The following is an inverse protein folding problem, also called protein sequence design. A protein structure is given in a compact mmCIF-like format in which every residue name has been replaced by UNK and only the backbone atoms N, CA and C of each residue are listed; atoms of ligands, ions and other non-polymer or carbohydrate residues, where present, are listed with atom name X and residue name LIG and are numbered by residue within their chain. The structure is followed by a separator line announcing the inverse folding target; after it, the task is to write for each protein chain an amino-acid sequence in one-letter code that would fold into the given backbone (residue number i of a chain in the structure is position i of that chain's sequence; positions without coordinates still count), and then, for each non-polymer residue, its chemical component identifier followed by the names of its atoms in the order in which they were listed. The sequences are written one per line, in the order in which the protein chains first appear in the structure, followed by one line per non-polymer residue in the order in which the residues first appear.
data_IF_151776809701
#
_entry.id   IF_151776809701
#
_cell.length_a   1.000
_cell.length_b   1.000
_cell.length_c   1.000
_cell.angle_alpha   90.00
_cell.angle_beta   90.00
_cell.angle_gamma   90.00
#
_symmetry.space_group_name_H-M   'P 1'
#
loop_
_entity.id
_entity.type
_entity.pdbx_description
1 polymer ?
#
# COMPACT_ATOMS: atom_id res chain seq x y z
N UNK A 1 0.19 11.25 -14.09
CA UNK A 1 -0.05 11.67 -12.79
C UNK A 1 1.14 11.48 -11.96
N UNK A 2 1.16 12.05 -10.86
CA UNK A 2 2.89 11.69 -10.11
C UNK A 2 2.47 10.76 -9.59
N UNK A 3 3.32 10.37 -8.92
CA UNK A 3 3.49 9.07 -8.07
C UNK A 3 3.03 9.80 -6.22
N UNK A 4 2.99 8.62 -5.50
CA UNK A 4 2.33 9.18 -4.78
C UNK A 4 3.49 10.00 -3.65
N UNK A 5 3.31 10.58 -3.22
CA UNK A 5 4.43 11.40 -2.57
C UNK A 5 4.74 10.04 -1.17
N UNK A 6 5.81 10.01 -0.41
CA UNK A 6 6.13 9.40 0.59
C UNK A 6 5.07 10.15 1.76
N UNK A 7 5.34 11.49 2.36
CA UNK A 7 4.41 12.12 2.68
C UNK A 7 3.18 12.18 2.83
N UNK A 8 2.02 12.14 1.82
CA UNK A 8 1.03 11.45 1.48
C UNK A 8 0.83 10.37 2.16
N UNK A 9 1.57 9.29 2.08
CA UNK A 9 0.80 7.75 2.96
C UNK A 9 0.89 7.90 4.01
N UNK A 10 -0.45 7.30 4.71
CA UNK A 10 -0.73 7.30 6.01
C UNK A 10 -0.71 5.97 6.45
N UNK A 11 -0.61 6.13 8.03
CA UNK A 11 -0.19 4.66 8.60
C UNK A 11 -1.69 4.62 9.67
N UNK A 12 -2.32 3.18 9.13
CA UNK A 12 -3.44 2.69 10.56
C UNK A 12 -2.04 2.55 11.90
N UNK A 13 -1.17 2.29 11.87
CA UNK A 13 -0.43 1.73 12.78
C UNK A 13 1.10 2.74 12.51
N UNK A 14 1.23 2.93 14.34
CA UNK A 14 2.40 3.14 14.44
C UNK A 14 3.75 2.59 14.41
N UNK A 15 4.68 2.52 13.26
CA UNK A 15 6.22 1.65 13.37
C UNK A 15 7.05 2.62 14.04
N UNK A 16 7.42 2.04 14.73
CA UNK A 16 8.81 2.24 15.43
C UNK A 16 9.97 2.12 15.10
N UNK A 17 10.03 0.98 14.18
CA UNK A 17 11.07 0.62 13.28
C UNK A 17 11.83 1.70 11.71
N UNK A 18 12.37 2.54 12.28
CA UNK A 18 12.38 3.60 11.16
C UNK A 18 12.80 2.88 10.12
N UNK A 19 13.90 1.86 9.71
CA UNK A 19 14.15 1.66 8.50
C UNK A 19 13.39 0.44 7.79
N UNK A 20 12.25 -0.32 8.77
CA UNK A 20 11.31 -0.77 8.00
C UNK A 20 10.50 0.62 7.73
N UNK A 21 9.77 1.13 8.56
CA UNK A 21 8.86 2.51 7.85
C UNK A 21 9.34 3.32 6.49
N UNK A 22 11.06 3.42 6.22
CA UNK A 22 11.75 3.90 5.04
C UNK A 22 11.69 3.17 4.18
N UNK A 23 11.76 2.14 4.04
CA UNK A 23 11.47 1.06 3.14
C UNK A 23 10.24 0.83 2.66
N UNK A 24 9.19 0.89 3.64
CA UNK A 24 7.86 0.56 3.00
C UNK A 24 7.26 1.68 1.92
N UNK A 25 7.72 3.13 2.89
CA UNK A 25 7.11 4.11 2.11
C UNK A 25 8.19 4.64 0.80
N UNK A 26 9.67 3.77 0.74
CA UNK A 26 9.84 3.69 -0.42
C UNK A 26 9.22 2.72 -1.84
N UNK A 27 8.70 1.41 -1.39
CA UNK A 27 8.02 0.56 -1.66
C UNK A 27 6.56 0.77 -2.20
N UNK A 28 5.95 1.90 -1.54
CA UNK A 28 5.29 2.56 -2.23
C UNK A 28 5.29 3.49 -3.11
N UNK A 29 6.06 4.38 -2.92
CA UNK A 29 6.44 5.36 -4.10
C UNK A 29 7.18 4.38 -5.40
N UNK A 30 7.52 3.25 -5.39
CA UNK A 30 8.23 2.61 -6.42
C UNK A 30 6.86 1.89 -6.94
N UNK A 31 5.62 1.74 -6.14
CA UNK A 31 4.87 1.14 -6.62
C UNK A 31 3.65 1.83 -7.34
N UNK A 32 3.66 3.20 -7.15
CA UNK A 32 3.03 3.73 -7.13
C UNK A 32 3.30 4.84 -8.44
N UNK A 33 4.52 4.45 -9.37
CA UNK A 33 5.30 5.11 -10.37
C UNK A 33 4.43 4.42 -11.68
N UNK A 34 4.01 2.89 -11.23
CA UNK A 34 3.73 1.69 -12.28
C UNK A 34 2.40 2.68 -12.75
N UNK A 35 2.03 2.23 -14.44
CA UNK A 35 1.23 2.86 -15.23
C UNK A 35 -0.65 2.41 -14.17
N UNK A 36 -0.64 1.33 -14.10
CA UNK A 36 -2.00 0.63 -13.17
C UNK A 36 -1.80 1.38 -11.78
N UNK A 37 -1.25 1.61 -11.29
CA UNK A 37 -1.37 2.33 -10.07
C UNK A 37 -0.93 4.10 -10.06
N UNK A 38 -0.50 4.14 -11.20
CA UNK A 38 -0.40 5.89 -11.19
C UNK A 38 -2.37 6.67 -11.17
N UNK A 39 -3.03 5.82 -11.21
CA UNK A 39 -3.97 7.09 -10.86
C UNK A 39 -4.41 6.89 -9.58
N UNK A 40 -3.92 6.28 -8.86
CA UNK A 40 -4.86 6.44 -7.35
C UNK A 40 -3.77 7.99 -6.60
N UNK A 41 -4.42 8.26 -5.99
CA UNK A 41 -3.93 10.00 -5.56
C UNK A 41 -3.90 9.19 -3.61
N UNK A 42 -4.55 8.53 -3.28
CA UNK A 42 -4.47 8.44 -2.00
C UNK A 42 -3.72 7.04 -1.46
N UNK A 43 -2.70 6.58 -0.09
CA UNK A 43 -2.26 5.55 0.04
C UNK A 43 -2.44 5.76 1.54
N UNK A 44 -2.85 4.42 2.23
CA UNK A 44 -2.84 4.04 3.38
C UNK A 44 -2.38 2.98 3.45
N UNK A 45 -1.19 3.24 4.36
CA UNK A 45 0.19 1.88 4.72
C UNK A 45 -1.30 0.83 6.13
N UNK A 46 -1.17 -0.68 5.76
CA UNK A 46 -2.51 -1.37 6.59
C UNK A 46 -0.65 -2.29 7.08
N UNK A 47 -0.08 -2.72 6.71
CA UNK A 47 0.70 -3.70 7.18
C UNK A 47 2.45 -3.52 6.29
N UNK A 48 3.24 -3.27 6.94
CA UNK A 48 4.85 -2.99 6.69
C UNK A 48 5.38 -3.95 5.83
N UNK A 49 5.37 -5.09 6.68
CA UNK A 49 5.80 -6.20 5.96
C UNK A 49 4.91 -7.52 6.13
N UNK A 50 4.62 -8.63 6.19
CA UNK A 50 3.34 -9.53 6.46
C UNK A 50 3.57 -10.83 5.19
N UNK A 51 3.73 -12.23 5.60
CA UNK A 51 3.76 -13.08 4.91
C UNK A 51 2.18 -13.64 5.18
N UNK A 52 1.49 -13.73 3.98
CA UNK A 52 0.14 -14.33 4.40
C UNK A 52 -0.25 -15.72 4.26
N UNK A 53 -0.98 -16.41 5.37
CA UNK A 53 -0.84 -17.81 5.26
C UNK A 53 -1.06 -18.73 4.11
N UNK A 54 -1.25 -18.03 2.69
CA UNK A 54 -1.39 -18.71 1.88
C UNK A 54 -0.42 -17.84 0.28
N UNK A 55 0.12 -17.13 1.19
CA UNK A 55 1.08 -16.49 0.59
C UNK A 55 2.59 -15.87 1.26
N UNK A 56 3.35 -17.24 1.03
CA UNK A 56 4.50 -17.09 1.89
C UNK A 56 5.95 -16.22 1.32
N UNK A 57 5.13 -15.54 0.43
CA UNK A 57 6.37 -14.16 -0.22
C UNK A 57 5.87 -12.98 0.88
N UNK A 58 6.88 -12.13 1.43
CA UNK A 58 7.10 -10.95 2.13
C UNK A 58 6.24 -9.97 1.22
N UNK A 59 5.11 -9.13 1.83
CA UNK A 59 4.68 -7.87 0.98
C UNK A 59 4.19 -6.95 1.73
N UNK A 60 4.04 -6.08 1.50
CA UNK A 60 3.49 -4.86 1.88
C UNK A 60 2.60 -4.57 1.61
N UNK A 61 1.44 -4.63 2.30
CA UNK A 61 0.15 -4.02 2.56
C UNK A 61 -0.52 -2.83 2.31
N UNK A 62 -1.10 -1.94 1.57
CA UNK A 62 -1.08 -1.07 0.90
C UNK A 62 -2.71 -0.50 1.01
N UNK A 63 -3.27 0.02 0.91
CA UNK A 63 -4.57 0.56 0.22
C UNK A 63 -4.67 1.43 -0.94
N UNK A 64 -5.21 1.63 -1.74
CA UNK A 64 -5.13 3.14 -2.53
C UNK A 64 -6.37 3.22 -2.64
N UNK A 65 -6.54 4.75 -3.14
CA UNK A 65 -8.12 5.36 -3.28
C UNK A 65 -7.39 6.47 -4.39
N UNK A 66 -8.64 6.55 -5.54
CA UNK A 66 -8.49 7.65 -6.35
C UNK A 66 -9.23 8.21 -5.23
N UNK A 67 -9.16 9.78 -5.76
CA UNK A 67 -10.22 10.76 -5.08
C UNK A 67 -11.85 10.51 -4.75
N UNK A 68 -12.45 10.21 -6.18
CA UNK A 68 -13.86 9.66 -6.45
C UNK A 68 -13.88 7.70 -4.93
N UNK A 69 -13.19 7.49 -4.67
CA UNK A 69 -12.90 6.19 -4.61
C UNK A 69 -12.94 6.39 -2.81
N UNK A 70 -12.30 7.58 -2.36
CA UNK A 70 -11.86 7.88 -0.77
C UNK A 70 -13.28 8.73 -0.45
N UNK A 71 -13.74 9.56 -1.31
CA UNK A 71 -15.25 10.40 -0.78
C UNK A 71 -16.35 8.97 -0.91
N UNK A 72 -16.00 7.89 -1.89
CA UNK A 72 -17.35 6.97 -1.26
C UNK A 72 -16.94 5.75 -0.28
N UNK A 73 -15.81 6.26 0.55
CA UNK A 73 -15.19 5.45 1.13
C UNK A 73 -14.92 4.17 1.25
N UNK A 74 -14.41 3.88 0.03
CA UNK A 74 -13.80 2.70 -0.97
C UNK A 74 -12.41 3.03 -1.00
N UNK A 75 -11.85 1.49 -1.03
CA UNK A 75 -10.22 1.37 -1.18
C UNK A 75 -10.25 0.15 -1.89
N UNK A 76 -8.87 0.10 -3.12
CA UNK A 76 -8.29 -1.17 -3.49
C UNK A 76 -7.09 -1.43 -2.74
N UNK A 77 -7.27 -2.58 -2.10
CA UNK A 77 -5.98 -3.59 -1.55
C UNK A 77 -4.87 -3.83 -2.66
N UNK A 78 -3.68 -3.47 -2.82
CA UNK A 78 -2.11 -3.56 -2.71
C UNK A 78 -1.30 -4.79 -2.40
N UNK A 79 -1.12 -5.55 -3.00
CA UNK A 79 0.31 -6.15 -2.56
C UNK A 79 1.75 -5.65 -3.03
N UNK A 80 2.24 -5.15 -2.38
CA UNK A 80 3.93 -5.04 -2.76
C UNK A 80 4.74 -5.70 -2.13
N UNK A 81 5.00 -7.04 -3.76
CA UNK A 81 6.31 -7.84 -2.77
C UNK A 81 7.23 -7.18 -3.22
N UNK A 82 8.42 -7.84 -2.48
CA UNK A 82 10.00 -6.80 -2.23
C UNK A 82 10.50 -8.33 -2.14
N UNK A 83 11.73 -8.44 -2.89
CA UNK A 83 12.92 -8.85 -3.02
C UNK A 83 13.72 -9.47 -1.28
N UNK A 84 14.80 -10.41 -1.43
CA UNK A 84 15.89 -10.51 0.45
C UNK A 84 16.39 -9.13 0.28
N UNK A 85 16.85 -8.03 -0.80
CA UNK A 85 17.19 -6.60 -0.50
C UNK A 85 16.67 -5.83 -0.11
N UNK A 86 14.84 -6.20 -0.24
CA UNK A 86 14.19 -5.23 0.14
C UNK A 86 13.93 -4.06 -0.97
N UNK A 87 14.20 -4.37 -2.72
CA UNK A 87 13.71 -3.70 -3.66
C UNK A 87 12.61 -4.04 -4.30
N UNK A 88 12.03 -3.44 -4.71
CA UNK A 88 10.27 -3.65 -5.50
C UNK A 88 10.54 -5.12 -6.85
N UNK A 89 9.48 -6.32 -6.05
CA UNK A 89 10.03 -6.98 -6.73
C UNK A 89 8.59 -7.39 -8.02
N UNK A 90 7.51 -6.84 -7.80
CA UNK A 90 6.20 -7.11 -8.22
C UNK A 90 5.29 -6.20 -7.38
N UNK A 91 4.31 -6.19 -7.83
CA UNK A 91 2.74 -5.77 -7.03
C UNK A 91 1.52 -6.59 -8.00
N UNK A 92 0.03 -6.96 -6.65
CA UNK A 92 -0.93 -7.12 -7.17
C UNK A 92 -1.82 -5.91 -6.44
N UNK A 93 -2.47 -5.79 -7.65
CA UNK A 93 -3.89 -5.16 -7.40
C UNK A 93 -4.61 -5.77 -6.88
N UNK A 94 -5.69 -5.80 -6.11
CA UNK A 94 -6.98 -6.69 -5.59
C UNK A 94 -8.53 -5.78 -5.67
N UNK A 95 -9.13 -6.35 -5.75
CA UNK A 95 -10.00 -5.92 -6.34
C UNK A 95 -10.78 -4.50 -5.13
N UNK A 96 -11.82 -3.93 -5.67
CA UNK A 96 -12.61 -2.91 -4.79
C UNK A 96 -12.46 -3.53 -3.51
N UNK A 97 -12.58 -2.94 -2.27
CA UNK A 97 -13.53 -3.46 -0.84
C UNK A 97 -13.76 -2.29 -0.37
N UNK A 98 -14.88 -2.63 -0.46
CA UNK A 98 -15.52 -0.90 0.76
C UNK A 98 -15.08 -1.40 2.34
N UNK A 99 -14.61 0.02 2.75
CA UNK A 99 -13.64 -0.10 4.08
C UNK A 99 -14.99 -0.31 4.47
N UNK A 100 -15.03 -1.67 5.40
CA UNK A 100 -15.94 -1.86 6.34
C UNK A 100 -16.03 -0.73 7.66
N UNK A 101 -16.59 0.24 7.42
CA UNK A 101 -16.85 0.78 9.18
C UNK A 101 -17.15 -0.89 10.20
N UNK A 102 -15.53 -1.31 10.59
CA UNK A 102 -15.85 -2.29 11.72
C UNK A 102 -16.54 -0.96 12.97
N UNK A 103 -17.97 -1.39 13.18
CA UNK A 103 -18.98 -0.82 13.92
C UNK A 103 -18.52 -1.53 15.01
N UNK A 104 -18.18 -0.60 16.13
CA UNK A 104 -18.48 -0.98 17.54
C UNK A 104 -18.93 0.61 18.22
#
# INVERSE_FOLDING_TARGET
MSPIARSAVKFTQRIRNSELRNRTLSLIEEATKRPDLAGFTQAVLKNPAHTSHTDTREHVTARLSTAEQANKGVAQTVHIYFDKNGQYDGHQLYQERSEKKEDD
#
